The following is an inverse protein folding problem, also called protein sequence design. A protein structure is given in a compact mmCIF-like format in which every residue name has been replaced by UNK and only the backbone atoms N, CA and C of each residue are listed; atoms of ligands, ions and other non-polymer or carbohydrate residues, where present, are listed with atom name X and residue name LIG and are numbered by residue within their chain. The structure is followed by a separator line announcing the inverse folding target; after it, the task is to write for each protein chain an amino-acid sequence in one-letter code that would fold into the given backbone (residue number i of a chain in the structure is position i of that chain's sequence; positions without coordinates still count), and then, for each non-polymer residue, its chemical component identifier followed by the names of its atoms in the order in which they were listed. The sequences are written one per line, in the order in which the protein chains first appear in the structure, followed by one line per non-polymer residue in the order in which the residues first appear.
data_IF_381181556592
#
_entry.id   IF_381181556592
#
_cell.length_a   1.000
_cell.length_b   1.000
_cell.length_c   1.000
_cell.angle_alpha   90.00
_cell.angle_beta   90.00
_cell.angle_gamma   90.00
#
_symmetry.space_group_name_H-M   'P 1'
#
loop_
_entity.id
_entity.type
_entity.pdbx_description
1 polymer ?
#
# COMPACT_ATOMS: atom_id res chain seq x y z
N UNK A 1 -17.08 17.10 -9.06
CA UNK A 1 -15.99 15.54 -9.02
C UNK A 1 -15.24 15.54 -10.58
N UNK A 2 -15.43 16.92 -11.40
CA UNK A 2 -14.25 17.08 -12.86
C UNK A 2 -13.18 16.97 -11.93
N UNK A 3 -12.60 18.39 -11.20
CA UNK A 3 -11.78 18.17 -10.52
C UNK A 3 -10.83 17.55 -9.90
N UNK A 4 -11.70 16.47 -9.26
CA UNK A 4 -10.67 15.43 -8.67
C UNK A 4 -10.18 14.30 -9.38
N UNK A 5 -11.09 13.95 -10.92
CA UNK A 5 -10.52 13.30 -11.61
C UNK A 5 -9.34 14.04 -12.78
N UNK A 6 -9.81 15.07 -12.85
CA UNK A 6 -8.49 15.88 -13.55
C UNK A 6 -7.14 16.11 -12.74
N UNK A 7 -7.27 15.80 -11.26
CA UNK A 7 -5.98 15.71 -10.41
C UNK A 7 -5.34 14.20 -10.54
N UNK A 8 -6.01 13.33 -10.44
CA UNK A 8 -5.19 11.97 -11.03
C UNK A 8 -4.89 12.04 -12.23
N UNK A 9 -5.19 12.85 -13.16
CA UNK A 9 -4.75 12.54 -14.45
C UNK A 9 -3.96 13.17 -14.24
N UNK A 10 -3.62 14.54 -14.30
CA UNK A 10 -2.34 15.48 -14.18
C UNK A 10 -1.16 14.81 -13.05
N UNK A 11 -1.60 13.92 -12.04
CA UNK A 11 -0.13 13.32 -11.66
C UNK A 11 -0.20 11.93 -12.26
N UNK A 12 -1.07 11.06 -12.83
CA UNK A 12 -0.91 10.02 -13.24
C UNK A 12 0.25 10.88 -15.09
N UNK A 13 -0.13 11.54 -15.47
CA UNK A 13 0.52 12.47 -16.96
C UNK A 13 2.06 12.55 -16.24
N UNK A 14 2.01 13.32 -15.13
CA UNK A 14 3.25 13.72 -14.54
C UNK A 14 4.23 12.55 -14.79
N UNK A 15 3.80 11.44 -13.61
CA UNK A 15 4.61 9.86 -13.87
C UNK A 15 5.01 9.82 -14.87
N UNK A 16 3.77 9.24 -16.09
CA UNK A 16 4.53 9.17 -17.23
C UNK A 16 5.30 9.78 -18.17
N UNK A 17 5.56 10.94 -18.21
CA UNK A 17 6.28 11.80 -18.10
C UNK A 17 8.22 11.52 -17.92
N UNK A 18 8.19 10.61 -16.51
CA UNK A 18 9.40 10.62 -16.05
C UNK A 18 9.63 8.70 -15.96
N UNK A 19 8.87 7.82 -16.83
CA UNK A 19 8.38 7.00 -16.52
C UNK A 19 9.71 5.55 -16.57
N UNK A 20 10.47 6.47 -17.14
CA UNK A 20 11.92 5.57 -17.43
C UNK A 20 12.48 5.51 -16.19
N UNK A 21 12.23 6.07 -15.10
CA UNK A 21 12.63 5.95 -13.61
C UNK A 21 12.19 4.99 -13.04
N UNK A 22 10.89 4.37 -12.84
CA UNK A 22 10.07 3.15 -12.85
C UNK A 22 11.32 1.93 -13.08
N UNK A 23 11.10 1.74 -14.39
CA UNK A 23 12.13 0.52 -14.87
C UNK A 23 13.00 0.09 -14.18
N UNK A 24 13.61 0.64 -13.63
CA UNK A 24 15.15 0.09 -12.90
C UNK A 24 14.81 -0.02 -11.81
N UNK A 25 13.34 0.06 -11.00
CA UNK A 25 12.48 -0.29 -9.70
C UNK A 25 11.82 -1.66 -10.48
N UNK A 26 10.91 -2.03 -11.20
CA UNK A 26 10.91 -3.39 -11.67
C UNK A 26 11.74 -4.39 -11.55
N UNK A 27 13.29 -3.93 -12.03
CA UNK A 27 14.64 -4.78 -11.73
C UNK A 27 14.56 -5.12 -10.20
N UNK A 28 14.81 -4.48 -9.13
CA UNK A 28 14.94 -3.97 -8.00
C UNK A 28 13.79 -5.14 -7.50
N UNK A 29 12.68 -4.78 -7.75
CA UNK A 29 11.67 -5.71 -7.34
C UNK A 29 11.58 -7.22 -7.33
N UNK A 30 12.15 -7.72 -9.50
CA UNK A 30 12.44 -8.59 -9.50
C UNK A 30 13.28 -9.44 -8.65
N UNK A 31 14.81 -8.41 -8.35
CA UNK A 31 15.04 -8.73 -7.70
C UNK A 31 15.33 -9.45 -6.25
N UNK A 32 14.16 -8.83 -5.43
CA UNK A 32 13.79 -9.23 -4.13
C UNK A 32 12.87 -10.11 -4.12
N UNK A 33 11.82 -10.51 -5.10
CA UNK A 33 10.84 -11.40 -5.36
C UNK A 33 11.47 -12.95 -5.70
N UNK A 34 12.91 -12.50 -6.37
CA UNK A 34 13.87 -13.89 -6.52
C UNK A 34 14.82 -14.41 -5.40
N UNK A 35 15.05 -13.22 -4.88
CA UNK A 35 15.25 -13.69 -3.11
C UNK A 35 14.52 -14.52 -2.13
N UNK A 36 13.28 -13.79 -2.60
CA UNK A 36 12.14 -14.75 -1.69
C UNK A 36 11.84 -15.95 -1.96
N UNK A 37 11.96 -15.78 -3.37
CA UNK A 37 11.86 -17.42 -4.40
C UNK A 37 12.46 -18.50 -3.35
N UNK A 38 13.84 -18.01 -3.56
CA UNK A 38 14.43 -19.30 -3.35
C UNK A 38 14.86 -19.81 -1.68
N UNK A 39 15.15 -18.26 -1.09
CA UNK A 39 14.08 -18.70 0.41
C UNK A 39 13.36 -19.09 0.77
N UNK A 40 12.50 -19.66 0.30
CA UNK A 40 10.91 -20.07 0.39
C UNK A 40 10.93 -21.52 -0.16
N UNK A 41 11.89 -21.41 -1.35
CA UNK A 41 12.10 -22.85 -1.58
C UNK A 41 13.16 -23.90 -0.91
N UNK A 42 14.16 -23.47 0.08
CA UNK A 42 15.07 -23.80 0.91
C UNK A 42 14.35 -24.06 2.64
N UNK A 43 13.22 -23.15 2.91
CA UNK A 43 12.67 -23.40 4.30
C UNK A 43 11.14 -24.34 4.02
N UNK A 44 10.85 -24.97 2.49
CA UNK A 44 10.10 -25.94 2.21
C UNK A 44 10.59 -27.32 1.93
N UNK A 45 11.80 -27.17 1.53
CA UNK A 45 13.00 -28.03 1.62
C UNK A 45 12.28 -29.49 0.35
N UNK A 46 11.83 -30.29 1.30
CA UNK A 46 11.12 -31.39 0.60
C UNK A 46 9.53 -31.64 0.92
N UNK A 47 9.60 -30.61 2.00
CA UNK A 47 7.75 -30.77 2.12
C UNK A 47 6.71 -29.68 1.08
N UNK A 48 6.05 -31.02 0.97
CA UNK A 48 4.88 -30.14 -0.26
C UNK A 48 3.89 -29.04 0.34
N UNK A 49 4.11 -29.10 1.62
CA UNK A 49 2.79 -27.60 1.88
C UNK A 49 3.51 -27.71 2.82
N UNK A 50 3.13 -26.26 3.42
CA UNK A 50 3.51 -25.81 4.82
C UNK A 50 2.33 -25.31 5.42
N UNK A 51 1.85 -25.44 6.56
CA UNK A 51 0.43 -25.07 6.75
C UNK A 51 -0.52 -25.18 5.89
N UNK A 52 -0.56 -25.89 4.73
CA UNK A 52 -1.35 -26.24 3.72
C UNK A 52 -1.56 -24.84 3.02
N UNK A 53 -0.32 -24.53 2.72
CA UNK A 53 -0.02 -23.70 1.34
C UNK A 53 1.15 -24.57 0.42
N UNK A 54 1.25 -24.42 -0.48
CA UNK A 54 2.54 -25.43 -1.32
C UNK A 54 3.39 -23.80 -1.52
N UNK A 55 4.39 -24.41 -1.97
CA UNK A 55 5.65 -23.47 -2.72
C UNK A 55 5.07 -22.89 -3.57
N UNK A 56 4.50 -23.18 -4.88
CA UNK A 56 4.51 -22.35 -5.83
C UNK A 56 3.38 -21.25 -5.17
N UNK A 57 2.31 -21.91 -4.53
CA UNK A 57 1.01 -20.81 -3.76
C UNK A 57 1.91 -19.80 -3.03
N UNK A 58 3.00 -19.96 -2.65
CA UNK A 58 3.44 -19.32 -1.37
C UNK A 58 4.75 -18.19 -2.10
N UNK A 59 5.10 -18.71 -3.70
CA UNK A 59 5.58 -18.09 -4.38
C UNK A 59 5.29 -16.96 -5.17
N UNK A 60 3.73 -17.34 -5.41
CA UNK A 60 2.73 -16.80 -5.80
C UNK A 60 2.61 -15.43 -5.44
N UNK A 61 2.22 -15.85 -3.92
CA UNK A 61 1.91 -14.71 -3.12
C UNK A 61 2.54 -13.95 -2.83
N UNK A 62 4.05 -13.73 -3.15
CA UNK A 62 5.43 -13.08 -2.36
C UNK A 62 5.16 -12.10 -4.01
N UNK A 63 4.94 -12.76 -5.04
CA UNK A 63 5.38 -11.99 -6.60
C UNK A 63 3.88 -11.18 -6.25
N UNK A 64 2.68 -11.56 -6.16
CA UNK A 64 2.06 -10.50 -6.00
C UNK A 64 2.03 -9.40 -4.39
N UNK A 65 2.01 -9.95 -3.77
CA UNK A 65 2.49 -8.74 -2.42
C UNK A 65 3.06 -7.88 -2.88
N UNK A 66 4.41 -7.87 -3.36
CA UNK A 66 5.74 -7.18 -3.88
C UNK A 66 4.66 -6.19 -5.11
N UNK A 67 4.46 -7.15 -6.21
CA UNK A 67 3.81 -6.17 -7.14
C UNK A 67 2.62 -5.15 -6.80
N UNK A 68 1.86 -5.88 -6.07
CA UNK A 68 0.68 -4.83 -5.46
C UNK A 68 1.05 -3.63 -4.82
N UNK A 69 1.92 -3.89 -4.23
CA UNK A 69 2.98 -2.54 -3.01
C UNK A 69 3.42 -1.71 -3.94
N UNK A 70 3.25 -1.91 -5.34
CA UNK A 70 3.73 -0.51 -6.44
C UNK A 70 2.29 0.50 -6.71
N UNK A 71 1.44 -0.07 -6.11
CA UNK A 71 -0.19 0.28 -6.28
C UNK A 71 -0.40 1.01 -4.96
N UNK A 72 -0.34 0.16 -4.14
CA UNK A 72 -0.51 1.02 -2.92
C UNK A 72 0.04 1.86 -2.09
N UNK A 73 1.31 1.73 -2.26
CA UNK A 73 2.46 2.37 -1.95
C UNK A 73 3.18 4.24 -2.48
N UNK A 74 2.41 5.17 -1.77
CA UNK A 74 2.91 6.57 -2.13
C UNK A 74 3.42 7.16 -1.15
N UNK A 75 4.22 8.19 -1.31
CA UNK A 75 5.15 9.45 -0.08
C UNK A 75 3.85 9.95 0.38
N UNK A 76 2.75 10.10 0.37
CA UNK A 76 2.29 11.12 0.78
C UNK A 76 1.99 11.74 2.13
N UNK A 77 3.00 10.69 2.96
CA UNK A 77 3.21 11.48 4.27
C UNK A 77 4.45 12.26 4.19
N UNK A 78 5.60 12.28 3.51
CA UNK A 78 6.79 12.81 3.16
C UNK A 78 6.55 13.99 2.79
N UNK A 79 5.61 14.32 0.90
CA UNK A 79 5.20 15.63 0.80
C UNK A 79 4.26 16.41 1.38
N UNK A 80 3.33 15.78 2.29
CA UNK A 80 2.72 16.68 3.14
C UNK A 80 3.54 17.24 4.08
N UNK A 81 4.80 16.74 4.73
CA UNK A 81 5.09 16.90 5.74
C UNK A 81 6.34 18.18 5.49
N UNK A 82 6.78 18.32 4.61
CA UNK A 82 7.80 18.89 3.56
C UNK A 82 7.00 20.06 3.37
N UNK A 83 5.28 20.29 2.82
CA UNK A 83 4.81 21.47 2.61
C UNK A 83 3.89 22.20 4.17
N UNK A 84 4.17 21.50 5.04
CA UNK A 84 3.53 21.80 6.24
C UNK A 84 4.89 22.83 6.94
N UNK A 85 6.17 21.71 6.90
CA UNK A 85 7.56 22.55 7.43
C UNK A 85 8.05 23.98 6.66
N UNK A 86 7.53 23.92 5.16
CA UNK A 86 8.11 24.78 4.28
C UNK A 86 6.56 25.65 4.23
N UNK A 87 5.44 26.07 4.91
CA UNK A 87 4.48 27.02 5.25
C UNK A 87 3.60 26.76 4.13
N UNK A 88 3.89 26.15 2.33
CA UNK A 88 3.39 25.69 1.64
C UNK A 88 1.63 25.29 1.79
N UNK A 89 1.55 24.83 2.80
CA UNK A 89 0.10 24.32 3.04
C UNK A 89 -0.90 25.39 3.56
N UNK A 90 -0.47 26.51 3.91
CA UNK A 90 -1.10 27.60 3.92
C UNK A 90 -1.86 27.95 2.87
N UNK A 91 -1.23 28.10 1.40
CA UNK A 91 -1.71 28.07 0.38
C UNK A 91 -2.58 27.08 0.07
N UNK A 92 -2.33 26.31 -0.04
CA UNK A 92 -3.04 24.79 -0.42
C UNK A 92 -4.40 25.32 0.50
N UNK A 93 -4.81 25.51 1.78
CA UNK A 93 -5.84 25.76 2.09
C UNK A 93 -6.94 27.06 1.96
N UNK A 94 -5.82 28.09 1.07
CA UNK A 94 -6.87 29.17 0.11
C UNK A 94 -7.70 28.70 -0.70
N UNK A 95 -7.34 27.83 -1.20
CA UNK A 95 -8.06 27.16 -2.67
C UNK A 95 -9.02 26.22 -2.28
N UNK A 96 -10.04 26.56 -3.29
CA UNK A 96 -11.37 25.91 -3.24
C UNK A 96 -11.55 24.40 -3.40
N UNK A 97 -10.59 23.78 -2.89
CA UNK A 97 -11.19 22.09 -2.58
C UNK A 97 -10.43 21.81 -1.32
N UNK A 98 -10.36 20.24 -1.00
CA UNK A 98 -10.25 19.76 0.16
C UNK A 98 -8.75 19.53 0.04
N UNK A 99 -7.71 20.06 0.73
CA UNK A 99 -6.88 19.47 0.30
C UNK A 99 -6.28 17.79 0.77
N UNK A 100 -6.30 17.34 1.83
CA UNK A 100 -6.36 16.05 2.13
C UNK A 100 -7.45 15.01 1.05
N UNK A 101 -8.40 14.94 0.44
CA UNK A 101 -9.04 14.96 -0.81
C UNK A 101 -7.75 14.55 -1.47
N UNK A 102 -7.48 16.70 -2.33
CA UNK A 102 -6.87 16.10 -3.31
C UNK A 102 -5.36 15.72 -3.23
N UNK A 103 -4.79 15.15 -1.79
CA UNK A 103 -3.77 14.23 -1.78
C UNK A 103 -3.61 13.06 -2.19
N UNK A 104 -5.37 12.28 -1.56
CA UNK A 104 -5.50 10.75 -1.82
C UNK A 104 -5.69 11.02 -3.27
N UNK A 105 -6.62 11.87 -4.11
CA UNK A 105 -6.33 11.94 -5.20
C UNK A 105 -4.71 11.82 -6.11
N UNK A 106 -3.96 12.60 -5.76
CA UNK A 106 -2.62 12.34 -6.30
C UNK A 106 -2.00 11.22 -6.11
N UNK A 107 -2.20 10.67 -4.91
CA UNK A 107 -1.90 9.25 -4.65
C UNK A 107 -2.33 7.99 -5.80
N UNK A 108 -3.75 8.39 -5.93
CA UNK A 108 -4.60 7.50 -6.93
C UNK A 108 -4.17 7.70 -8.02
N UNK A 109 -3.86 8.58 -8.72
CA UNK A 109 -3.12 8.98 -9.93
C UNK A 109 -1.76 8.48 -10.50
N UNK A 110 -1.03 8.28 -9.00
CA UNK A 110 0.34 7.85 -8.79
C UNK A 110 0.05 6.30 -8.65
N UNK A 111 -0.41 5.83 -8.18
CA UNK A 111 -0.99 4.50 -7.90
C UNK A 111 -1.46 3.87 -9.38
N UNK A 112 -2.35 4.24 -10.03
CA UNK A 112 -2.74 3.84 -11.69
C UNK A 112 -1.52 3.51 -12.39
N UNK A 113 -1.10 4.75 -12.38
CA UNK A 113 0.27 4.99 -12.94
C UNK A 113 1.45 3.59 -13.03
N UNK A 114 1.85 3.38 -11.83
CA UNK A 114 2.64 2.04 -10.88
C UNK A 114 2.07 0.95 -11.34
N UNK A 115 0.57 1.03 -11.20
CA UNK A 115 -0.25 -0.14 -11.28
C UNK A 115 -0.03 -0.81 -13.17
N UNK A 116 -0.18 -0.08 -13.84
CA UNK A 116 -0.46 -0.05 -14.89
C UNK A 116 1.37 -0.09 -15.93
N UNK A 117 2.13 0.47 -15.52
CA UNK A 117 3.77 0.45 -15.93
C UNK A 117 4.62 0.03 -15.22
N UNK A 118 4.17 -0.06 -13.92
CA UNK A 118 4.62 -0.80 -13.13
C UNK A 118 4.96 -2.42 -12.77
N UNK A 119 3.56 -2.61 -11.67
CA UNK A 119 3.16 -3.71 -11.57
C UNK A 119 2.51 -4.39 -12.44
N UNK A 120 2.06 -4.38 -13.74
CA UNK A 120 1.42 -5.44 -14.83
C UNK A 120 2.64 -6.15 -15.86
N UNK A 121 3.72 -4.96 -16.17
CA UNK A 121 5.08 -5.41 -16.78
C UNK A 121 6.45 -5.88 -15.72
N UNK A 122 6.62 -5.45 -14.72
CA UNK A 122 6.81 -6.22 -13.57
C UNK A 122 6.62 -7.79 -13.08
N UNK A 123 5.13 -8.06 -13.36
CA UNK A 123 4.36 -9.42 -12.80
C UNK A 123 4.99 -10.36 -14.37
N UNK A 124 4.62 -9.42 -15.55
CA UNK A 124 4.83 -10.69 -16.34
C UNK A 124 6.78 -11.00 -16.66
N UNK A 125 7.14 -10.01 -16.12
CA UNK A 125 8.84 -10.03 -15.90
C UNK A 125 8.82 -11.65 -15.21
N UNK A 126 8.24 -11.39 -13.78
CA UNK A 126 8.86 -12.51 -12.65
C UNK A 126 7.83 -13.39 -12.99
N UNK A 127 6.75 -13.64 -13.52
CA UNK A 127 6.33 -15.06 -14.42
C UNK A 127 6.45 -15.69 -15.35
N UNK A 128 7.52 -14.92 -16.49
CA UNK A 128 8.50 -15.66 -17.05
C UNK A 128 9.49 -15.90 -16.69
N UNK A 129 10.26 -15.89 -15.54
CA UNK A 129 11.30 -15.97 -14.71
C UNK A 129 11.21 -17.42 -13.54
N UNK A 130 9.92 -16.93 -13.16
CA UNK A 130 9.31 -18.14 -11.82
C UNK A 130 8.39 -18.84 -12.00
N UNK A 131 8.36 -20.00 -12.23
CA UNK A 131 7.04 -20.89 -12.13
C UNK A 131 6.54 -20.22 -10.89
N UNK A 132 5.11 -19.42 -11.18
CA UNK A 132 3.97 -19.05 -10.56
C UNK A 132 2.72 -19.97 -10.91
N UNK A 133 1.77 -20.60 -9.94
CA UNK A 133 0.91 -20.75 -9.96
C UNK A 133 -0.26 -19.63 -9.84
N UNK A 134 -1.36 -19.44 -11.00
CA UNK A 134 -1.82 -18.06 -11.09
C UNK A 134 -3.12 -18.82 -12.07
N UNK A 135 -3.95 -18.96 -11.08
CA UNK A 135 -5.21 -18.55 -11.70
C UNK A 135 -6.07 -17.62 -12.31
N UNK A 136 -6.29 -17.49 -13.74
CA UNK A 136 -7.11 -16.12 -14.24
C UNK A 136 -8.30 -16.30 -14.25
N UNK A 137 -8.93 -16.56 -12.78
CA UNK A 137 -10.32 -16.77 -12.62
C UNK A 137 -10.81 -14.92 -12.22
N UNK A 138 -12.03 -14.17 -13.29
CA UNK A 138 -12.26 -13.40 -13.60
C UNK A 138 -12.47 -12.88 -11.85
N UNK A 139 -13.50 -13.80 -11.25
CA UNK A 139 -13.95 -13.37 -9.96
C UNK A 139 -12.77 -13.05 -9.25
N UNK A 140 -11.61 -14.13 -8.93
CA UNK A 140 -10.46 -13.78 -7.87
C UNK A 140 -9.50 -12.78 -8.48
N UNK A 141 -9.84 -12.47 -9.51
CA UNK A 141 -9.71 -10.53 -10.44
C UNK A 141 -10.11 -9.63 -9.37
N UNK A 142 -11.77 -9.71 -9.96
CA UNK A 142 -12.15 -8.57 -9.35
C UNK A 142 -12.29 -8.36 -8.16
N UNK A 143 -12.33 -9.25 -7.02
CA UNK A 143 -12.31 -9.31 -5.78
C UNK A 143 -10.28 -8.67 -5.71
N UNK A 144 -9.70 -9.21 -6.05
CA UNK A 144 -8.06 -9.07 -5.81
C UNK A 144 -8.25 -7.26 -6.14
N UNK A 145 -8.52 -6.86 -7.09
CA UNK A 145 -9.13 -5.22 -7.59
C UNK A 145 -9.55 -4.32 -6.53
N UNK A 146 -10.75 -4.89 -6.09
CA UNK A 146 -11.60 -4.09 -4.50
C UNK A 146 -10.28 -4.17 -3.89
N UNK A 147 -10.19 -5.35 -3.12
CA UNK A 147 -8.91 -5.21 -2.15
C UNK A 147 -7.86 -4.49 -2.49
N UNK A 148 -7.14 -3.98 -3.19
CA UNK A 148 -6.59 -3.66 -3.38
C UNK A 148 -6.64 -1.74 -3.61
N UNK A 149 -7.69 -1.46 -4.13
CA UNK A 149 -7.92 -0.25 -3.81
C UNK A 149 -8.76 -0.29 -2.26
N UNK A 150 -8.79 -1.07 -1.30
CA UNK A 150 -8.98 -0.82 -0.05
C UNK A 150 -7.45 -0.84 1.05
N UNK A 151 -6.63 -1.47 0.09
CA UNK A 151 -5.52 -1.76 0.52
C UNK A 151 -4.91 -0.36 0.23
N UNK A 152 -4.50 0.36 -0.90
CA UNK A 152 -4.53 2.05 -1.27
C UNK A 152 -5.20 3.10 -0.21
N UNK A 153 -6.33 2.58 0.16
CA UNK A 153 -7.31 3.46 1.00
C UNK A 153 -6.04 3.55 2.36
N UNK A 154 -6.23 2.18 2.86
CA UNK A 154 -5.85 2.15 4.19
C UNK A 154 -4.64 2.76 4.56
N UNK A 155 -3.28 2.28 3.36
CA UNK A 155 -1.96 2.47 3.06
C UNK A 155 -2.18 4.22 3.17
N UNK A 156 -2.96 4.63 2.30
CA UNK A 156 -2.65 6.40 2.41
C UNK A 156 -3.66 6.88 3.48
N UNK A 157 -4.47 6.39 4.30
CA UNK A 157 -5.05 6.80 5.63
C UNK A 157 -3.69 6.89 6.76
N UNK A 158 -3.06 5.90 6.98
CA UNK A 158 -1.72 5.95 7.23
C UNK A 158 -0.97 7.20 7.03
N UNK A 159 -0.24 6.82 5.71
CA UNK A 159 0.29 8.25 5.75
C UNK A 159 0.07 9.73 5.90
N UNK A 160 -1.56 9.77 5.55
CA UNK A 160 -2.05 10.99 5.94
C UNK A 160 -1.63 11.55 7.57
N UNK A 161 -2.03 10.58 8.44
CA UNK A 161 -1.98 10.37 9.93
C UNK A 161 -0.73 10.90 10.31
N UNK A 162 0.37 10.45 9.66
CA UNK A 162 2.01 10.29 9.73
C UNK A 162 2.31 11.54 8.82
N UNK A 163 1.88 12.29 8.08
CA UNK A 163 2.45 13.50 7.53
C UNK A 163 2.02 14.80 8.08
N UNK A 164 0.69 14.32 8.65
CA UNK A 164 -0.40 15.80 9.44
C UNK A 164 0.69 15.69 10.88
N UNK A 165 1.00 14.66 11.53
CA UNK A 165 2.30 15.09 12.92
C UNK A 165 3.08 16.16 12.50
N UNK A 166 3.54 16.49 11.18
CA UNK A 166 4.64 18.16 10.73
C UNK A 166 4.00 19.17 11.59
N UNK A 167 2.73 19.14 11.72
CA UNK A 167 2.26 20.35 12.28
C UNK A 167 2.17 20.36 13.71
N UNK A 168 3.15 19.14 14.03
CA UNK A 168 3.26 19.23 15.48
C UNK A 168 4.33 18.97 16.25
N UNK A 169 5.11 18.33 15.30
CA UNK A 169 6.68 17.90 15.08
C UNK A 169 7.46 18.80 14.08
N UNK A 170 8.45 19.17 14.79
CA UNK A 170 9.23 19.96 13.46
C UNK A 170 10.23 19.11 12.64
N UNK A 171 10.16 17.77 12.78
CA UNK A 171 11.04 17.00 12.02
C UNK A 171 10.15 15.50 12.10
N UNK A 172 9.40 15.01 11.37
CA UNK A 172 8.23 13.68 11.49
C UNK A 172 9.40 12.54 10.64
N UNK A 173 10.56 12.60 9.75
CA UNK A 173 11.11 11.87 9.19
C UNK A 173 11.23 10.14 9.93
N UNK A 174 11.77 10.54 11.51
CA UNK A 174 11.68 8.95 12.07
C UNK A 174 10.62 8.48 12.02
N UNK A 175 9.33 8.82 12.37
CA UNK A 175 7.94 8.70 12.39
C UNK A 175 7.69 8.38 10.72
N UNK A 176 8.01 8.68 10.12
CA UNK A 176 7.60 8.34 8.60
C UNK A 176 8.15 6.80 8.48
N UNK A 177 10.04 6.90 8.62
CA UNK A 177 10.37 5.13 8.56
C UNK A 177 9.78 4.54 9.63
N UNK A 178 9.56 4.83 10.71
CA UNK A 178 9.00 3.39 11.68
C UNK A 178 7.77 2.89 11.38
N UNK A 179 6.89 3.97 10.68
CA UNK A 179 5.80 3.09 10.20
C UNK A 179 5.89 2.26 8.97
N UNK A 180 7.27 3.17 8.00
CA UNK A 180 7.04 2.31 6.61
C UNK A 180 7.78 0.58 7.30
N UNK A 181 8.69 0.35 7.95
CA UNK A 181 9.36 -0.87 8.50
C UNK A 181 7.85 -1.53 9.30
N UNK A 182 7.12 -0.69 10.32
CA UNK A 182 5.60 -1.38 10.89
C UNK A 182 4.93 -2.11 10.00
N UNK A 183 4.87 -1.54 8.27
CA UNK A 183 3.65 -1.73 7.51
C UNK A 183 4.24 -2.90 6.96
N UNK A 184 5.68 -2.69 6.83
CA UNK A 184 6.36 -3.83 6.08
C UNK A 184 6.76 -4.98 6.47
N UNK A 185 6.91 -5.27 7.77
CA UNK A 185 6.79 -6.07 8.43
C UNK A 185 5.77 -6.77 9.19
N UNK A 186 4.50 -5.82 9.42
CA UNK A 186 3.54 -6.69 9.98
C UNK A 186 1.82 -6.93 8.58
N UNK A 187 2.29 -6.30 7.32
CA UNK A 187 1.73 -6.49 6.49
C UNK A 187 1.29 -7.88 6.25
N UNK A 188 2.32 -8.55 5.99
CA UNK A 188 2.41 -9.86 5.16
C UNK A 188 3.25 -10.10 4.03
N UNK A 189 3.69 -7.93 3.71
CA UNK A 189 4.41 -8.17 2.44
C UNK A 189 5.81 -9.16 2.73
N UNK A 190 6.77 -8.65 3.89
CA UNK A 190 8.02 -9.54 3.76
C UNK A 190 7.83 -10.57 4.41
N UNK A 191 7.29 -10.55 5.28
CA UNK A 191 6.78 -12.39 6.06
C UNK A 191 5.59 -12.72 5.87
N UNK A 192 5.14 -13.38 5.27
CA UNK A 192 3.53 -13.99 5.11
C UNK A 192 2.96 -14.12 6.78
N UNK A 193 1.84 -13.71 7.01
CA UNK A 193 1.31 -13.67 8.91
C UNK A 193 1.54 -14.48 9.12
N UNK A 194 1.07 -15.93 8.23
CA UNK A 194 1.24 -17.48 8.65
C UNK A 194 2.25 -17.94 9.66
N UNK A 195 3.69 -17.39 9.42
CA UNK A 195 4.69 -17.74 9.73
C UNK A 195 5.45 -17.06 10.98
N UNK A 196 4.51 -16.09 11.60
CA UNK A 196 4.33 -15.05 12.82
C UNK A 196 4.06 -16.34 13.78
N UNK A 197 4.98 -15.69 15.01
CA UNK A 197 3.78 -17.07 16.18
C UNK A 197 2.96 -16.37 16.26
N UNK A 198 2.35 -17.44 17.23
CA UNK A 198 0.26 -17.61 17.35
C UNK A 198 0.28 -16.27 17.50
N UNK A 199 1.10 -15.76 19.14
CA UNK A 199 0.27 -14.37 19.57
C UNK A 199 0.72 -13.05 19.07
N UNK A 200 1.74 -12.92 17.93
CA UNK A 200 1.95 -12.30 17.31
C UNK A 200 0.78 -12.36 15.71
N UNK A 201 0.11 -13.28 15.45
CA UNK A 201 -1.16 -13.26 14.35
C UNK A 201 -1.71 -12.59 15.29
N UNK A 202 -2.44 -13.04 16.48
CA UNK A 202 -3.66 -12.32 17.03
C UNK A 202 -3.27 -11.37 17.61
N UNK A 203 -2.74 -10.70 17.63
CA UNK A 203 -2.26 -8.99 17.78
C UNK A 203 -2.12 -8.66 16.67
N UNK A 204 -2.34 -9.03 15.13
CA UNK A 204 -2.45 -8.64 13.64
C UNK A 204 -4.06 -8.68 13.33
N UNK A 205 -4.36 -9.15 14.13
CA UNK A 205 -6.11 -9.75 13.42
C UNK A 205 -6.83 -8.12 13.64
N UNK A 206 -6.04 -7.26 15.09
CA UNK A 206 -6.67 -6.16 15.85
C UNK A 206 -5.81 -4.87 14.95
N UNK A 207 -4.72 -5.66 13.94
CA UNK A 207 -3.96 -4.21 13.81
C UNK A 207 -4.44 -3.93 11.55
N UNK A 208 -4.57 -2.81 11.47
CA UNK A 208 -4.78 -2.44 9.86
C UNK A 208 -3.99 -3.05 9.23
N UNK A 209 -2.61 -3.61 9.04
CA UNK A 209 -1.74 -3.79 7.96
C UNK A 209 -2.05 -4.61 7.42
N UNK A 210 -2.30 -5.93 7.69
CA UNK A 210 -2.92 -7.45 6.88
C UNK A 210 -3.83 -6.28 5.77
N UNK A 211 -4.28 -5.14 5.98
CA UNK A 211 -5.51 -5.23 5.47
C UNK A 211 -4.50 -4.16 4.03
N UNK A 212 -3.87 -4.06 4.00
CA UNK A 212 -2.69 -3.62 2.92
C UNK A 212 -2.30 -4.72 2.12
N UNK A 213 -1.41 -5.72 2.46
CA UNK A 213 -0.71 -6.62 1.43
C UNK A 213 -1.22 -8.29 1.48
N UNK A 214 -1.28 -8.27 2.52
CA UNK A 214 -1.73 -10.37 2.82
C UNK A 214 -3.17 -10.40 2.55
N UNK A 215 -4.14 -9.58 2.97
CA UNK A 215 -5.74 -9.20 2.23
C UNK A 215 -5.43 -9.73 1.02
N UNK A 216 -5.28 -8.69 -0.13
CA UNK A 216 -5.31 -9.25 -1.60
C UNK A 216 -4.50 -9.94 -2.11
N UNK A 217 -2.95 -10.01 -1.54
CA UNK A 217 -2.19 -11.26 -1.95
C UNK A 217 -3.15 -12.61 -1.73
N UNK A 218 -3.51 -13.14 -0.68
CA UNK A 218 -3.91 -14.42 -0.33
C UNK A 218 -5.63 -14.27 -1.56
N UNK A 219 -6.36 -13.60 -1.40
CA UNK A 219 -7.12 -13.68 -2.57
C UNK A 219 -6.47 -13.90 -3.65
N UNK A 220 -5.54 -12.98 -4.34
CA UNK A 220 -4.89 -13.54 -5.67
C UNK A 220 -4.66 -14.87 -5.91
N UNK A 221 -3.59 -15.49 -4.70
CA UNK A 221 -2.99 -16.12 -4.71
C UNK A 221 -4.05 -17.51 -4.80
N UNK A 222 -5.44 -17.34 -4.37
CA UNK A 222 -5.86 -18.20 -4.02
C UNK A 222 -6.49 -19.22 -2.30
N UNK A 223 -5.48 -18.28 -1.72
CA UNK A 223 -5.53 -19.06 -0.44
C UNK A 223 -6.57 -18.71 1.09
N UNK A 224 -7.20 -17.27 0.03
CA UNK A 224 -8.57 -16.89 0.61
C UNK A 224 -9.70 -17.34 0.17
N UNK A 225 -10.88 -18.23 0.23
CA UNK A 225 -11.96 -18.63 -0.45
C UNK A 225 -13.19 -18.09 -0.05
N UNK A 226 -14.48 -18.42 -0.54
CA UNK A 226 -15.66 -17.96 0.05
C UNK A 226 -16.07 -16.85 1.19
N UNK A 227 -16.15 -17.75 2.20
CA UNK A 227 -16.32 -16.51 3.35
C UNK A 227 -15.29 -15.71 4.23
N UNK A 228 -14.45 -16.07 3.74
CA UNK A 228 -12.93 -15.52 4.30
C UNK A 228 -12.68 -14.36 3.21
N UNK A 229 -13.00 -14.08 2.15
CA UNK A 229 -12.58 -12.92 1.52
C UNK A 229 -13.61 -11.96 1.73
N UNK A 230 -14.86 -12.58 2.51
CA UNK A 230 -15.97 -11.54 2.73
C UNK A 230 -15.63 -10.99 4.03
N UNK A 231 -15.04 -11.92 4.66
CA UNK A 231 -14.53 -11.34 5.99
C UNK A 231 -13.28 -10.36 5.80
N UNK A 232 -12.49 -10.63 4.80
CA UNK A 232 -11.41 -10.10 5.02
C UNK A 232 -11.62 -8.40 4.18
N UNK A 233 -12.35 -8.02 3.30
CA UNK A 233 -13.02 -7.08 2.31
C UNK A 233 -13.80 -6.10 3.60
N UNK A 234 -14.64 -6.98 4.79
CA UNK A 234 -15.21 -6.21 5.85
C UNK A 234 -14.53 -5.40 6.87
N UNK A 235 -13.24 -6.34 6.87
CA UNK A 235 -12.11 -6.07 7.50
C UNK A 235 -11.66 -4.76 7.64
N UNK A 236 -11.01 -4.73 6.03
CA UNK A 236 -10.62 -3.70 5.50
C UNK A 236 -11.53 -2.38 5.43
N UNK A 237 -12.80 -2.75 5.30
CA UNK A 237 -13.79 -1.35 5.20
C UNK A 237 -14.12 -0.79 6.79
N UNK A 238 -13.91 -1.48 7.48
CA UNK A 238 -13.80 -1.28 9.09
C UNK A 238 -12.61 -0.42 9.52
N UNK A 239 -11.63 -0.63 8.92
CA UNK A 239 -10.55 -0.16 9.13
C UNK A 239 -10.39 1.29 8.44
N UNK A 240 -10.56 1.72 7.28
CA UNK A 240 -10.61 2.78 6.30
C UNK A 240 -11.92 3.47 7.19
N UNK A 241 -13.05 3.00 7.93
CA UNK A 241 -13.56 4.08 8.51
C UNK A 241 -13.33 4.63 9.73
N UNK A 242 -12.41 3.60 10.76
CA UNK A 242 -11.83 3.28 11.68
C UNK A 242 -10.82 4.85 11.43
N UNK A 243 -10.34 4.49 10.66
CA UNK A 243 -8.64 5.56 10.28
C UNK A 243 -9.18 7.34 10.13
N UNK A 244 -10.24 7.20 9.27
CA UNK A 244 -10.88 8.44 8.94
C UNK A 244 -11.15 9.73 10.40
N UNK A 245 -11.65 8.66 11.63
CA UNK A 245 -11.64 9.08 12.94
C UNK A 245 -10.48 10.17 13.27
N UNK A 246 -9.11 9.69 13.29
CA UNK A 246 -8.43 10.41 13.91
C UNK A 246 -7.48 10.98 12.95
N UNK A 247 -8.01 10.68 11.33
CA UNK A 247 -7.63 11.93 10.52
C UNK A 247 -8.59 13.32 10.26
N UNK A 248 -9.69 13.24 10.45
CA UNK A 248 -10.40 14.22 10.61
C UNK A 248 -10.00 15.23 11.69
N UNK A 249 -10.01 14.79 13.23
CA UNK A 249 -9.55 14.90 14.25
C UNK A 249 -8.32 15.83 14.48
N UNK A 250 -7.36 15.39 13.66
CA UNK A 250 -5.98 15.66 13.82
C UNK A 250 -6.16 16.90 12.77
N UNK A 251 -6.33 16.50 11.38
CA UNK A 251 -6.42 17.76 10.77
C UNK A 251 -7.63 18.97 11.45
N UNK A 252 -8.63 18.67 11.19
CA UNK A 252 -9.22 20.07 12.47
C UNK A 252 -8.59 20.94 13.69
N UNK A 253 -7.89 19.83 14.20
CA UNK A 253 -6.83 20.66 15.24
C UNK A 253 -5.85 21.00 14.46
N UNK A 254 -4.82 20.94 13.22
CA UNK A 254 -3.82 21.62 12.79
C UNK A 254 -4.06 22.52 12.09
N UNK A 255 -5.68 22.95 11.45
CA UNK A 255 -6.01 23.50 10.94
C UNK A 255 -5.87 25.13 11.88
N UNK A 256 -6.23 24.79 13.08
CA UNK A 256 -5.97 25.70 14.17
C UNK A 256 -4.75 26.39 14.80
N UNK A 257 -3.71 25.56 14.50
CA UNK A 257 -2.46 25.48 15.29
C UNK A 257 -1.24 26.29 13.70
N UNK A 258 -2.05 26.51 12.65
CA UNK A 258 -1.52 27.38 11.65
C UNK A 258 -1.33 28.75 11.60
N UNK A 259 -0.20 28.87 12.54
CA UNK A 259 1.00 30.10 13.01
C UNK A 259 1.46 30.26 11.51
N UNK A 260 1.23 31.45 10.79
CA UNK A 260 1.60 31.78 9.84
C UNK A 260 2.94 32.33 10.03
N UNK A 261 4.05 31.36 10.04
CA UNK A 261 5.18 31.29 10.33
C UNK A 261 6.28 32.48 8.93
N UNK A 262 5.08 33.47 8.51
CA UNK A 262 5.78 34.15 7.60
C UNK A 262 4.92 35.75 7.84
N UNK A 263 4.34 35.97 9.25
CA UNK A 263 3.44 37.31 9.22
C UNK A 263 2.04 37.13 8.93
#
# INVERSE_FOLDING_TARGET
MSKYIEIIRIRFLMMLAYRTNYYTGIVIYTINIGAYYFLWKAIYGHQGSIQGVSVNQMTTYVAIAWMARAFYFNNLDREIAEEIVEGKVAIELIRPYNYLLTKVMQGLGEGIFRFFFFSIPGFILVALIFRLDVSFNLKTLGLFLIASVFSFTINTQLNLLTGLMAFFLQNNMGFIQAKRVIIDLFSGLTIPITFFPVWAQDVMKYLPFQGISYIPSMIFAEGMKGELILRGLLFQVIWISILCIPITLIWYKAKKHLVIQGG
#
